data_IF_573866133641
#
_entry.id   IF_573866133641
#
_cell.length_a   1.000
_cell.length_b   1.000
_cell.length_c   1.000
_cell.angle_alpha   90.00
_cell.angle_beta   90.00
_cell.angle_gamma   90.00
#
_symmetry.space_group_name_H-M   'P 1'
#
loop_
_entity.id
_entity.type
_entity.pdbx_description
1 polymer ?
#
# COMPACT_ATOMS: atom_id res chain seq x y z
N UNK A 1 41.52 -40.55 63.28
CA UNK A 1 41.35 -41.07 62.06
C UNK A 1 40.99 -39.64 61.23
N UNK A 2 41.60 -39.08 60.80
CA UNK A 2 41.95 -37.50 60.23
C UNK A 2 42.04 -38.62 58.89
N UNK A 3 40.97 -38.37 57.96
CA UNK A 3 41.43 -39.00 56.68
C UNK A 3 41.90 -37.58 55.79
N UNK A 4 42.81 -37.53 55.30
CA UNK A 4 43.80 -36.09 54.35
C UNK A 4 42.53 -36.37 53.06
N UNK A 5 42.94 -35.66 51.82
CA UNK A 5 42.89 -35.62 50.53
C UNK A 5 42.02 -35.39 49.71
N UNK A 6 41.08 -34.08 50.40
CA UNK A 6 40.24 -33.55 48.88
C UNK A 6 40.75 -32.42 48.56
N UNK A 7 42.22 -32.12 48.49
CA UNK A 7 43.42 -30.57 47.88
C UNK A 7 43.04 -31.09 46.64
N UNK A 8 43.54 -32.39 45.95
CA UNK A 8 43.99 -32.45 44.84
C UNK A 8 43.15 -31.93 43.68
N UNK A 9 41.68 -32.43 44.73
CA UNK A 9 40.60 -32.28 43.49
C UNK A 9 40.33 -30.93 43.12
N UNK A 10 40.42 -29.75 44.25
CA UNK A 10 39.67 -28.40 43.78
C UNK A 10 41.00 -27.71 43.26
N UNK A 11 42.35 -28.43 43.45
CA UNK A 11 43.19 -27.57 42.62
C UNK A 11 42.81 -28.24 40.87
N UNK A 12 42.87 -29.30 40.91
CA UNK A 12 42.50 -29.69 39.45
C UNK A 12 41.47 -29.13 38.70
N UNK A 13 40.14 -28.58 39.31
CA UNK A 13 39.05 -28.19 39.17
C UNK A 13 39.25 -26.47 38.67
N UNK A 14 40.07 -25.62 39.91
CA UNK A 14 40.46 -24.48 39.39
C UNK A 14 41.24 -24.37 38.15
N UNK A 15 42.58 -25.51 38.23
CA UNK A 15 42.70 -24.86 36.60
C UNK A 15 41.99 -25.36 35.74
N UNK A 16 41.31 -25.87 35.49
CA UNK A 16 40.42 -25.89 34.43
C UNK A 16 39.68 -24.73 33.82
N UNK A 17 39.88 -23.68 34.92
CA UNK A 17 38.40 -22.02 34.69
C UNK A 17 39.58 -21.55 33.97
N UNK A 18 41.06 -21.57 34.02
CA UNK A 18 42.16 -21.13 33.43
C UNK A 18 42.72 -20.84 32.51
N UNK A 19 42.16 -21.68 31.46
CA UNK A 19 42.83 -21.55 29.96
C UNK A 19 41.94 -20.43 28.91
N UNK A 20 42.80 -19.42 28.71
CA UNK A 20 42.00 -18.65 27.75
C UNK A 20 41.85 -20.03 26.12
N UNK A 21 40.68 -19.46 25.64
CA UNK A 21 40.77 -19.78 24.30
C UNK A 21 41.90 -19.76 23.74
N UNK A 22 42.63 -20.09 23.06
CA UNK A 22 43.51 -19.45 22.02
C UNK A 22 42.70 -19.36 20.99
N UNK A 23 43.30 -18.31 20.14
CA UNK A 23 42.48 -17.37 19.00
C UNK A 23 43.43 -18.72 18.07
N UNK A 24 41.93 -19.43 17.80
CA UNK A 24 42.35 -19.58 16.71
C UNK A 24 41.13 -18.90 15.87
N UNK A 25 41.66 -18.22 14.16
CA UNK A 25 40.92 -17.10 13.60
C UNK A 25 39.88 -17.85 13.46
N UNK A 26 38.75 -17.25 13.92
CA UNK A 26 37.31 -17.44 13.54
C UNK A 26 37.26 -15.99 12.66
N UNK A 27 36.90 -16.38 11.29
CA UNK A 27 36.30 -14.56 10.23
C UNK A 27 35.20 -14.27 11.03
N UNK A 28 35.13 -13.67 11.18
CA UNK A 28 33.49 -13.08 11.57
C UNK A 28 32.54 -13.52 10.15
N UNK A 29 31.50 -14.59 10.33
CA UNK A 29 30.93 -14.78 10.02
C UNK A 29 29.42 -14.16 10.73
N UNK A 30 29.61 -12.82 10.49
CA UNK A 30 28.76 -11.35 10.37
C UNK A 30 27.82 -11.99 9.23
N UNK A 31 26.71 -13.05 9.26
CA UNK A 31 25.68 -12.96 8.79
C UNK A 31 24.88 -13.66 9.38
N UNK A 32 23.80 -13.03 10.14
CA UNK A 32 22.59 -13.30 10.67
C UNK A 32 22.47 -12.24 10.31
N UNK A 33 21.99 -11.73 8.69
CA UNK A 33 20.69 -10.73 8.67
C UNK A 33 19.64 -11.66 8.48
N UNK A 34 18.76 -11.24 9.39
CA UNK A 34 17.29 -11.75 9.83
C UNK A 34 16.35 -12.21 7.78
N UNK A 35 16.82 -13.40 7.77
CA UNK A 35 16.62 -13.76 6.59
C UNK A 35 15.65 -13.93 5.50
N UNK A 36 14.84 -12.45 5.20
CA UNK A 36 14.13 -12.89 3.86
C UNK A 36 14.23 -12.11 3.42
N UNK A 37 14.47 -13.53 1.50
CA UNK A 37 15.00 -12.91 0.57
C UNK A 37 13.94 -12.44 -0.07
N UNK A 38 14.36 -10.87 -0.94
CA UNK A 38 12.81 -11.04 -1.91
C UNK A 38 11.75 -12.18 -2.52
N UNK A 39 10.50 -12.01 -2.54
CA UNK A 39 9.57 -12.70 -3.01
C UNK A 39 8.57 -11.90 -4.03
N UNK A 40 8.17 -12.73 -4.97
CA UNK A 40 6.96 -12.06 -5.99
C UNK A 40 5.55 -13.10 -5.59
N UNK A 41 4.65 -12.46 -5.16
CA UNK A 41 3.53 -13.24 -5.17
C UNK A 41 2.72 -12.69 -6.52
N UNK A 42 2.37 -13.61 -7.39
CA UNK A 42 1.75 -13.52 -8.79
C UNK A 42 0.19 -13.70 -8.27
N UNK A 43 -0.96 -12.64 -8.50
CA UNK A 43 -2.18 -12.58 -7.54
C UNK A 43 -3.06 -12.69 -8.86
N UNK A 44 -4.64 -12.71 -8.48
CA UNK A 44 -5.52 -12.79 -9.62
C UNK A 44 -5.12 -13.61 -10.90
N UNK A 45 -6.60 -13.69 -11.55
CA UNK A 45 -6.47 -14.45 -12.92
C UNK A 45 -6.32 -13.90 -14.22
N UNK A 46 -6.36 -12.41 -14.03
CA UNK A 46 -6.56 -11.74 -15.11
C UNK A 46 -4.72 -11.51 -15.67
N UNK A 47 -4.81 -11.93 -16.95
CA UNK A 47 -3.47 -11.32 -17.95
C UNK A 47 -3.72 -10.22 -18.44
N UNK A 48 -2.69 -9.67 -18.87
CA UNK A 48 -2.87 -8.73 -20.55
C UNK A 48 -1.45 -9.24 -21.48
N UNK A 49 -2.13 -8.38 -22.45
CA UNK A 49 -1.66 -9.02 -23.82
C UNK A 49 -0.18 -8.47 -23.69
N UNK A 50 0.73 -9.03 -24.58
CA UNK A 50 2.23 -8.08 -24.93
C UNK A 50 1.56 -6.95 -25.48
N UNK A 51 2.56 -5.67 -25.61
CA UNK A 51 2.36 -4.37 -26.18
C UNK A 51 0.82 -3.72 -26.39
N UNK A 52 0.18 -4.25 -24.93
CA UNK A 52 -1.28 -3.89 -24.76
C UNK A 52 -1.04 -2.56 -24.09
N UNK A 53 -2.10 -1.31 -24.28
CA UNK A 53 -2.36 -0.28 -23.79
C UNK A 53 -1.66 -0.15 -22.12
N UNK A 54 -2.05 -1.34 -21.89
CA UNK A 54 -2.67 -1.93 -20.30
C UNK A 54 -0.88 -1.66 -19.85
N UNK A 55 0.22 -2.48 -20.48
CA UNK A 55 1.79 -2.91 -20.07
C UNK A 55 2.49 -1.25 -20.65
N UNK A 56 1.87 -0.51 -21.83
CA UNK A 56 2.51 0.73 -21.38
C UNK A 56 2.13 1.48 -20.60
N UNK A 57 1.08 1.72 -19.99
CA UNK A 57 0.48 2.41 -18.57
C UNK A 57 1.22 2.00 -17.57
N UNK A 58 1.51 0.38 -17.47
CA UNK A 58 2.21 0.16 -16.30
C UNK A 58 3.84 0.58 -16.39
N UNK A 59 4.62 0.45 -17.69
CA UNK A 59 5.77 1.23 -17.87
C UNK A 59 5.97 2.55 -17.36
N UNK A 60 4.88 3.32 -17.65
CA UNK A 60 4.60 4.83 -17.35
C UNK A 60 4.36 4.81 -16.00
N UNK A 61 3.60 4.22 -14.83
CA UNK A 61 3.45 4.23 -14.14
C UNK A 61 4.79 3.44 -13.13
N UNK A 62 5.22 2.49 -13.43
CA UNK A 62 6.60 2.66 -12.65
C UNK A 62 7.12 4.10 -12.78
N UNK A 63 7.63 4.53 -14.05
CA UNK A 63 8.11 5.78 -14.20
C UNK A 63 7.78 7.01 -12.98
N UNK A 64 6.83 6.79 -13.32
CA UNK A 64 5.95 8.22 -12.13
C UNK A 64 5.90 7.80 -10.28
N UNK A 65 6.25 6.94 -10.18
CA UNK A 65 6.65 6.31 -8.94
C UNK A 65 7.72 6.38 -8.49
N UNK A 66 8.56 6.42 -9.79
CA UNK A 66 9.95 6.63 -9.30
C UNK A 66 10.25 8.09 -9.15
N UNK A 67 9.81 8.89 -10.11
CA UNK A 67 9.78 10.27 -10.26
C UNK A 67 9.20 11.12 -8.97
N UNK A 68 8.00 10.31 -8.38
CA UNK A 68 7.43 10.78 -6.95
C UNK A 68 8.37 10.91 -5.73
N UNK A 69 8.62 9.48 -5.66
CA UNK A 69 10.00 9.30 -4.18
C UNK A 69 10.95 10.07 -4.99
N UNK A 70 11.66 10.37 -5.86
CA UNK A 70 12.84 11.39 -5.41
C UNK A 70 12.31 12.59 -5.54
N UNK A 71 11.03 13.23 -5.63
CA UNK A 71 10.97 14.53 -5.19
C UNK A 71 10.19 14.13 -3.57
N UNK A 72 9.41 13.43 -3.35
CA UNK A 72 9.16 13.43 -1.72
C UNK A 72 9.60 12.72 -0.63
N UNK A 73 10.29 11.16 -1.03
CA UNK A 73 10.69 10.53 -0.08
C UNK A 73 9.83 9.40 0.55
N UNK A 74 10.13 8.67 1.06
CA UNK A 74 9.91 7.11 1.07
C UNK A 74 9.36 7.08 1.94
N UNK A 75 7.69 7.14 2.24
CA UNK A 75 6.84 6.20 3.29
C UNK A 75 6.01 6.14 2.65
N UNK A 76 4.62 6.52 1.74
CA UNK A 76 3.73 5.67 1.22
C UNK A 76 3.96 6.05 -0.36
N UNK A 77 3.23 5.52 -1.30
CA UNK A 77 2.37 6.75 -2.02
C UNK A 77 1.87 5.55 -3.17
N UNK A 78 0.62 5.96 -3.69
CA UNK A 78 -0.41 5.22 -4.81
C UNK A 78 -0.63 5.73 -5.57
N UNK A 79 -0.30 5.38 -7.03
CA UNK A 79 -0.76 5.88 -8.40
C UNK A 79 -1.19 4.80 -9.31
N UNK A 80 -2.00 5.76 -10.06
CA UNK A 80 -2.66 4.82 -11.17
C UNK A 80 -2.42 5.72 -12.32
N UNK A 81 -1.97 4.79 -13.55
CA UNK A 81 -2.21 5.83 -15.22
C UNK A 81 -3.13 4.79 -16.01
N UNK A 82 -3.49 6.03 -16.87
CA UNK A 82 -4.72 5.72 -17.80
C UNK A 82 -6.35 5.06 -17.11
N UNK A 83 -7.18 5.05 -18.19
CA UNK A 83 -8.35 4.79 -18.34
C UNK A 83 -8.98 2.98 -18.17
N UNK A 84 -9.88 2.60 -17.48
CA UNK A 84 -10.36 1.41 -17.86
C UNK A 84 -10.95 1.42 -18.83
N UNK A 85 -10.51 -0.30 -19.65
CA UNK A 85 -9.74 -1.43 -18.41
C UNK A 85 -8.38 -1.38 -18.80
N UNK A 86 -7.86 -0.48 -19.60
CA UNK A 86 -6.16 -0.48 -19.60
C UNK A 86 -5.63 0.86 -18.38
N UNK A 87 -6.23 1.00 -17.41
CA UNK A 87 -5.49 1.24 -16.00
C UNK A 87 -4.96 0.79 -14.91
N UNK A 88 -3.64 0.49 -14.93
CA UNK A 88 -3.00 0.10 -14.00
C UNK A 88 -2.51 0.97 -12.77
N UNK A 89 -2.75 0.24 -11.60
CA UNK A 89 -2.83 0.69 -10.11
C UNK A 89 -1.26 0.17 -9.53
N UNK A 90 -0.51 1.13 -8.52
CA UNK A 90 0.65 0.32 -8.10
C UNK A 90 0.85 1.46 -6.75
N UNK A 91 0.76 0.28 -5.69
CA UNK A 91 1.29 1.35 -4.13
C UNK A 91 2.91 0.65 -4.07
N UNK A 92 3.80 1.67 -3.19
CA UNK A 92 4.95 1.45 -2.38
C UNK A 92 4.76 1.28 -1.15
N UNK A 93 5.68 0.93 -0.64
CA UNK A 93 5.94 1.37 1.03
C UNK A 93 7.56 1.08 1.04
N UNK A 94 8.30 2.37 1.45
CA UNK A 94 9.85 1.77 1.70
C UNK A 94 9.66 2.06 2.99
N UNK A 95 10.79 1.39 3.49
CA UNK A 95 10.94 0.97 4.74
C UNK A 95 11.85 2.19 5.59
N UNK A 96 11.72 3.20 5.99
CA UNK A 96 12.25 3.83 6.56
C UNK A 96 13.29 3.53 7.88
N UNK A 97 14.68 3.12 7.04
CA UNK A 97 16.32 3.01 8.05
C UNK A 97 15.79 4.28 9.28
N UNK A 98 15.82 3.93 10.38
CA UNK A 98 16.60 4.63 11.48
C UNK A 98 17.73 5.39 11.31
N UNK A 99 17.96 6.39 10.78
CA UNK A 99 19.53 6.46 11.51
C UNK A 99 19.98 5.90 12.77
N UNK A 100 21.05 5.67 12.72
CA UNK A 100 21.73 5.15 14.14
C UNK A 100 22.07 6.24 14.72
N UNK A 101 21.82 6.25 15.92
CA UNK A 101 22.53 7.62 16.90
C UNK A 101 23.97 8.26 16.71
N UNK A 102 24.46 7.37 16.05
CA UNK A 102 25.98 7.73 15.44
C UNK A 102 26.34 7.81 14.53
N UNK A 103 24.89 8.29 13.46
CA UNK A 103 25.23 8.76 12.25
C UNK A 103 25.32 7.91 11.21
N UNK A 104 25.61 6.89 11.61
CA UNK A 104 26.53 5.36 11.09
C UNK A 104 25.76 4.26 10.44
N UNK A 105 24.38 4.15 10.72
CA UNK A 105 23.15 4.02 10.05
C UNK A 105 22.95 3.89 8.51
N UNK A 106 23.64 2.96 8.21
CA UNK A 106 23.74 3.12 6.14
C UNK A 106 22.50 3.63 5.47
N UNK A 107 22.73 5.08 5.44
CA UNK A 107 21.65 5.79 5.10
C UNK A 107 20.55 5.87 4.14
N UNK A 108 20.99 4.64 2.97
CA UNK A 108 20.28 4.60 1.63
C UNK A 108 20.06 2.91 1.42
N UNK A 109 19.16 2.55 1.98
CA UNK A 109 18.70 1.42 0.77
C UNK A 109 18.10 2.66 -0.08
N UNK A 110 18.43 2.66 -1.39
CA UNK A 110 17.73 3.93 -2.22
C UNK A 110 16.66 3.18 -2.42
N UNK A 111 15.32 3.35 -1.77
CA UNK A 111 13.83 2.90 -2.29
C UNK A 111 13.38 3.20 -3.99
N UNK A 112 14.02 3.85 -4.63
CA UNK A 112 13.65 3.89 -5.54
C UNK A 112 14.37 2.51 -6.67
N UNK A 113 15.96 2.41 -6.01
CA UNK A 113 16.38 1.53 -6.58
C UNK A 113 15.58 -0.20 -6.61
N UNK A 114 15.10 -0.02 -5.05
CA UNK A 114 14.23 -1.01 -4.74
C UNK A 114 12.98 -1.48 -5.58
N UNK A 115 12.20 0.25 -5.78
CA UNK A 115 11.06 0.17 -6.87
C UNK A 115 11.17 -0.36 -7.95
N UNK A 116 12.28 0.09 -8.52
CA UNK A 116 13.06 -0.23 -9.95
C UNK A 116 13.14 -1.91 -9.86
N UNK A 117 13.99 -2.35 -9.07
CA UNK A 117 14.28 -3.64 -9.03
C UNK A 117 12.98 -4.41 -8.68
N UNK A 118 12.11 -4.07 -8.21
CA UNK A 118 10.41 -4.91 -7.55
C UNK A 118 9.61 -4.88 -9.12
N UNK A 119 9.66 -3.68 -9.81
CA UNK A 119 9.23 -3.94 -11.27
C UNK A 119 9.77 -4.96 -11.72
N UNK A 120 11.18 -5.18 -12.10
CA UNK A 120 11.66 -6.19 -12.82
C UNK A 120 11.50 -7.57 -12.34
N UNK A 121 11.55 -7.95 -11.17
CA UNK A 121 11.17 -8.94 -10.32
C UNK A 121 10.03 -9.04 -10.59
N UNK A 122 8.62 -8.54 -10.64
CA UNK A 122 7.53 -8.63 -11.19
C UNK A 122 7.19 -9.01 -12.32
N UNK A 123 7.74 -8.56 -13.28
CA UNK A 123 8.37 -8.97 -14.87
C UNK A 123 8.47 -9.83 -14.92
N UNK A 124 9.31 -10.71 -14.22
CA UNK A 124 10.06 -11.90 -14.30
C UNK A 124 9.67 -13.28 -13.54
N UNK A 125 8.79 -12.77 -13.20
CA UNK A 125 8.31 -14.04 -11.80
C UNK A 125 6.77 -14.41 -12.39
N UNK A 126 6.06 -12.47 -12.41
CA UNK A 126 4.64 -12.63 -13.08
C UNK A 126 4.82 -12.10 -14.49
N UNK A 127 4.79 -12.70 -15.61
CA UNK A 127 5.02 -12.30 -16.92
C UNK A 127 3.16 -11.92 -17.05
N UNK A 128 3.25 -10.61 -17.63
CA UNK A 128 1.70 -10.37 -18.09
C UNK A 128 0.51 -10.40 -17.31
N UNK A 129 0.96 -10.81 -15.49
CA UNK A 129 0.20 -11.01 -14.70
C UNK A 129 -0.76 -9.28 -14.07
N UNK A 130 -1.92 -9.37 -14.62
CA UNK A 130 -2.86 -7.93 -13.65
C UNK A 130 -2.77 -7.70 -12.64
N UNK A 131 -2.60 -8.32 -11.41
CA UNK A 131 -1.81 -8.28 -10.13
C UNK A 131 -0.46 -9.16 -9.57
N UNK A 132 0.17 -8.71 -8.62
CA UNK A 132 1.36 -8.69 -8.32
C UNK A 132 1.97 -8.31 -7.36
N UNK A 133 2.58 -9.10 -5.90
CA UNK A 133 2.76 -8.38 -5.14
C UNK A 133 4.32 -8.58 -4.81
N UNK A 134 5.04 -7.48 -4.30
CA UNK A 134 6.70 -7.80 -4.65
C UNK A 134 6.62 -7.45 -2.83
N UNK A 135 7.88 -8.13 -2.13
CA UNK A 135 8.07 -7.96 -0.78
C UNK A 135 9.75 -7.95 -0.91
N UNK A 136 10.24 -7.13 -0.32
CA UNK A 136 11.82 -6.87 -0.12
C UNK A 136 12.09 -6.43 1.60
N UNK A 137 12.93 -6.98 1.84
CA UNK A 137 13.47 -5.67 2.82
C UNK A 137 13.34 -4.27 3.39
N UNK A 138 13.60 -3.40 1.75
CA UNK A 138 13.89 -2.35 1.41
C UNK A 138 11.92 -1.56 1.07
N UNK A 139 11.33 -2.68 0.57
CA UNK A 139 9.99 -1.62 0.03
C UNK A 139 9.70 -3.24 0.01
N UNK A 140 8.02 -2.65 0.01
CA UNK A 140 7.39 -3.73 -0.49
C UNK A 140 6.36 -2.66 -1.94
N UNK A 141 5.83 -3.61 -2.86
CA UNK A 141 5.00 -2.92 -4.08
C UNK A 141 3.89 -3.71 -4.52
N UNK A 142 2.71 -3.37 -4.11
CA UNK A 142 1.34 -3.90 -4.54
C UNK A 142 1.29 -3.34 -6.14
N UNK A 143 1.24 -4.22 -7.38
CA UNK A 143 0.79 -3.48 -8.66
C UNK A 143 -0.34 -4.91 -9.07
N UNK A 144 -1.86 -3.83 -9.50
CA UNK A 144 -2.83 -4.11 -9.97
C UNK A 144 -4.06 -3.42 -10.87
N UNK A 145 -4.85 -4.07 -11.40
CA UNK A 145 -5.41 -3.46 -12.16
C UNK A 145 -6.30 -2.70 -11.30
N UNK A 146 -6.77 -1.50 -11.87
CA UNK A 146 -8.07 -0.54 -11.26
C UNK A 146 -9.22 -1.15 -11.37
N UNK A 147 -10.01 -1.28 -10.14
CA UNK A 147 -10.93 -2.03 -10.54
C UNK A 147 -12.38 -0.94 -9.68
N UNK A 148 -13.39 -0.62 -10.17
CA UNK A 148 -14.28 0.52 -9.89
C UNK A 148 -14.96 -0.39 -9.02
N UNK A 149 -15.11 -2.27 -9.25
CA UNK A 149 -15.92 -2.46 -8.60
C UNK A 149 -15.20 -4.42 -7.66
N UNK A 150 -14.49 -4.35 -6.48
CA UNK A 150 -13.60 -5.56 -6.65
C UNK A 150 -13.27 -5.19 -4.74
N UNK A 151 -13.38 -5.93 -4.04
CA UNK A 151 -12.49 -6.53 -2.72
C UNK A 151 -11.26 -6.81 -2.65
N UNK A 152 -10.47 -6.85 -3.80
CA UNK A 152 -9.31 -6.85 -4.00
C UNK A 152 -7.90 -6.50 -3.62
N UNK A 153 -8.17 -5.27 -2.49
CA UNK A 153 -7.31 -4.40 -1.89
C UNK A 153 -6.49 -5.05 -0.68
N UNK A 154 -5.61 -6.19 -0.77
CA UNK A 154 -4.85 -6.40 0.37
C UNK A 154 -3.93 -5.40 0.99
N UNK A 155 -4.30 -4.85 1.46
CA UNK A 155 -3.20 -4.02 2.68
C UNK A 155 -2.54 -2.82 2.15
N UNK A 156 -2.94 -1.12 2.45
CA UNK A 156 -2.89 -0.44 3.46
C UNK A 156 -3.72 0.79 3.36
N UNK A 157 -4.85 1.09 3.47
CA UNK A 157 -5.72 1.93 3.81
C UNK A 157 -6.71 1.70 4.14
N UNK A 158 -6.99 1.06 5.04
CA UNK A 158 -8.85 1.35 5.93
C UNK A 158 -9.44 2.99 5.64
N UNK A 159 -8.26 3.83 5.54
CA UNK A 159 -9.29 4.86 5.22
C UNK A 159 -9.48 5.22 4.20
N UNK A 160 -9.42 4.43 3.06
CA UNK A 160 -9.69 4.60 1.61
C UNK A 160 -11.08 3.88 1.14
N UNK A 161 -11.28 2.90 1.45
CA UNK A 161 -12.63 2.26 1.36
C UNK A 161 -13.86 3.06 2.05
N UNK A 162 -13.44 3.43 3.28
CA UNK A 162 -14.48 4.19 4.13
C UNK A 162 -14.84 5.38 3.44
N UNK A 163 -14.23 6.31 2.54
CA UNK A 163 -14.04 7.02 1.92
C UNK A 163 -14.49 7.04 0.79
N UNK A 164 -14.27 5.93 -0.12
CA UNK A 164 -15.15 5.25 -1.37
C UNK A 164 -16.26 5.13 -1.07
N UNK A 165 -16.87 4.47 -0.14
CA UNK A 165 -18.21 4.16 -0.17
C UNK A 165 -18.78 5.74 0.82
N UNK A 166 -18.21 6.08 1.53
CA UNK A 166 -18.93 7.41 2.17
C UNK A 166 -18.69 8.49 0.99
N UNK A 167 -18.44 8.70 0.36
CA UNK A 167 -18.69 9.48 -1.57
C UNK A 167 -19.17 8.80 -2.03
N UNK A 168 -19.55 7.41 -2.45
CA UNK A 168 -20.21 7.02 -3.26
C UNK A 168 -22.18 7.30 -2.68
N UNK A 169 -22.21 7.24 -1.13
CA UNK A 169 -23.56 7.16 -0.71
C UNK A 169 -23.63 8.69 -0.35
N UNK A 170 -23.10 9.38 -0.09
CA UNK A 170 -22.82 11.53 -0.30
C UNK A 170 -23.34 11.18 -1.88
N UNK A 171 -23.42 11.05 -2.95
CA UNK A 171 -23.77 11.24 -3.79
C UNK A 171 -25.25 10.62 -3.97
N UNK A 172 -25.27 9.45 -4.32
CA UNK A 172 -26.64 8.83 -4.46
C UNK A 172 -27.71 10.23 -2.66
N UNK A 173 -27.07 10.35 -1.86
CA UNK A 173 -28.03 11.43 -1.21
C UNK A 173 -28.48 12.68 -1.90
N UNK A 174 -27.10 13.52 -2.37
CA UNK A 174 -27.20 14.41 -3.35
C UNK A 174 -27.72 14.48 -4.33
N UNK A 175 -28.21 13.61 -4.90
CA UNK A 175 -29.60 13.06 -6.25
C UNK A 175 -30.68 12.97 -5.75
N UNK A 176 -30.76 12.46 -4.31
CA UNK A 176 -32.38 12.10 -3.83
C UNK A 176 -32.62 13.41 -3.34
N UNK A 177 -31.94 14.39 -2.86
CA UNK A 177 -32.05 15.84 -2.21
C UNK A 177 -32.70 16.35 -3.46
N UNK A 178 -31.82 16.45 -4.68
CA UNK A 178 -32.14 17.51 -5.51
C UNK A 178 -33.44 17.24 -6.12
N UNK A 179 -33.45 15.73 -6.50
CA UNK A 179 -34.31 15.04 -7.10
C UNK A 179 -36.24 15.63 -6.12
N UNK A 180 -36.11 15.34 -4.46
CA UNK A 180 -37.28 15.98 -3.75
C UNK A 180 -37.37 17.75 -3.84
N UNK A 181 -36.41 17.91 -3.98
CA UNK A 181 -36.44 19.42 -4.42
C UNK A 181 -36.99 19.75 -5.18
N UNK A 182 -36.84 19.64 -6.53
CA UNK A 182 -37.32 19.42 -8.11
C UNK A 182 -38.86 19.08 -7.67
N UNK A 183 -39.42 18.49 -7.12
CA UNK A 183 -40.75 18.06 -6.88
C UNK A 183 -41.49 18.92 -6.04
N UNK A 184 -40.75 19.19 -5.36
CA UNK A 184 -41.52 20.37 -4.45
C UNK A 184 -41.51 21.71 -5.25
N UNK A 185 -40.49 21.86 -5.97
CA UNK A 185 -40.54 23.45 -6.67
C UNK A 185 -41.63 23.04 -7.81
N UNK A 186 -41.64 21.88 -8.66
CA UNK A 186 -43.32 21.66 -9.17
C UNK A 186 -44.55 22.01 -8.44
N UNK A 187 -44.62 21.25 -7.11
CA UNK A 187 -45.36 21.10 -6.91
C UNK A 187 -46.03 22.57 -6.40
N UNK A 188 -45.12 23.56 -5.84
CA UNK A 188 -45.35 25.04 -5.49
C UNK A 188 -45.82 25.67 -6.61
N UNK A 189 -44.98 25.32 -7.60
CA UNK A 189 -45.07 26.57 -9.52
C UNK A 189 -46.48 25.51 -9.54
N UNK A 190 -47.35 24.58 -9.20
CA UNK A 190 -48.58 23.99 -9.77
C UNK A 190 -49.43 24.81 -8.91
N UNK A 191 -49.13 24.69 -7.63
CA UNK A 191 -50.18 25.75 -6.70
C UNK A 191 -50.48 27.13 -6.57
N UNK A 192 -49.03 27.69 -7.27
CA UNK A 192 -49.01 29.00 -7.42
C UNK A 192 -50.02 29.40 -8.90
N UNK A 193 -49.83 28.53 -9.96
CA UNK A 193 -50.70 28.70 -11.45
C UNK A 193 -52.32 28.02 -11.10
N UNK A 194 -52.76 27.53 -9.56
CA UNK A 194 -53.75 27.32 -9.28
C UNK A 194 -54.46 28.17 -8.76
N UNK A 195 -54.03 28.84 -7.66
CA UNK A 195 -54.62 30.07 -7.02
C UNK A 195 -54.43 31.32 -7.91
N UNK A 196 -54.01 31.68 -8.59
CA UNK A 196 -54.33 32.45 -9.96
C UNK A 196 -55.87 32.16 -10.85
N UNK A 197 -55.95 31.08 -10.82
CA UNK A 197 -57.23 30.60 -11.51
C UNK A 197 -58.73 30.55 -10.43
N UNK A 198 -58.63 31.12 -9.75
CA UNK A 198 -60.35 31.56 -8.95
C UNK A 198 -60.75 33.31 -8.86
N UNK A 199 -61.38 33.42 -9.77
CA UNK A 199 -62.31 34.92 -10.27
C UNK A 199 -63.16 34.63 -8.72
N UNK A 200 -63.15 35.56 -7.60
CA UNK A 200 -64.15 35.86 -6.63
C UNK A 200 -65.09 36.58 -7.61
N UNK A 201 -66.23 35.76 -8.42
CA UNK A 201 -67.13 36.82 -8.86
C UNK A 201 -68.34 37.15 -7.64
N UNK A 202 -68.62 37.85 -7.20
CA UNK A 202 -69.07 38.69 -6.34
C UNK A 202 -70.19 38.88 -7.13
N UNK A 203 -71.20 38.91 -7.25
CA UNK A 203 -72.31 39.51 -8.00
C UNK A 203 -73.33 40.64 -7.76
N UNK A 204 -73.42 41.76 -8.30
CA UNK A 204 -74.05 43.04 -7.93
C UNK A 204 -74.86 43.03 -8.43
N UNK A 205 -76.07 43.66 -7.63
CA UNK A 205 -77.09 44.14 -8.39
C UNK A 205 -78.54 42.75 -8.73
N UNK A 206 -79.41 42.78 -7.48
CA UNK A 206 -80.44 43.70 -7.64
C UNK A 206 -81.16 44.17 -6.40
#
# INVERSE_FOLDING_TARGET
MKNPSLLPLVVVLLLAVSLPPTAAGMLPLALVGDGTSPYVECAGAGVYAANSTFEANRRRLASLLLAEEAARGPYYTERAVGYWPNRPQASFFCRLRRRDVDGTGSGDSPCAACIAGAFLEVERECPYHRKAFFYSRNCTLEFSEFRIFGTDSTFVSEGNVLRQILASGLIFQAIGFAWLFFLLLQEWRGRKRGTMMHPTSLLSGD
#
